data_IF_086331968430
#
_entry.id   IF_086331968430
#
_cell.length_a   1.000
_cell.length_b   1.000
_cell.length_c   1.000
_cell.angle_alpha   90.00
_cell.angle_beta   90.00
_cell.angle_gamma   90.00
#
_symmetry.space_group_name_H-M   'P 1'
#
loop_
_entity.id
_entity.type
_entity.pdbx_description
1 polymer ?
#
# COMPACT_ATOMS: atom_id res chain seq x y z
N UNK A 1 26.72 14.86 7.85
CA UNK A 1 25.50 15.55 6.81
C UNK A 1 26.39 15.42 5.80
N UNK A 2 25.70 14.45 5.00
CA UNK A 2 25.97 14.41 3.11
C UNK A 2 24.39 14.45 2.79
N UNK A 3 24.48 14.78 1.18
CA UNK A 3 25.08 15.27 0.16
C UNK A 3 25.11 16.62 0.43
N UNK A 4 25.69 17.48 0.34
CA UNK A 4 26.40 18.62 -0.21
C UNK A 4 26.85 18.54 -2.12
N UNK A 5 26.09 18.80 -2.78
CA UNK A 5 26.43 19.41 -4.07
C UNK A 5 27.57 19.74 -4.23
N UNK A 6 28.24 19.50 -5.34
CA UNK A 6 29.12 19.63 -6.07
C UNK A 6 30.41 20.78 -5.32
N UNK A 7 31.00 20.68 -4.23
CA UNK A 7 32.40 21.63 -4.10
C UNK A 7 32.73 22.88 -4.96
N UNK A 8 33.14 23.69 -4.98
CA UNK A 8 33.50 24.80 -5.68
C UNK A 8 34.60 24.79 -6.62
N UNK A 9 35.55 23.95 -5.88
CA UNK A 9 36.57 23.50 -6.83
C UNK A 9 35.94 22.38 -7.94
N UNK A 10 35.79 21.60 -7.92
CA UNK A 10 35.07 20.27 -8.87
C UNK A 10 34.10 21.27 -9.49
N UNK A 11 32.97 22.34 -9.06
CA UNK A 11 32.51 22.80 -10.26
C UNK A 11 32.98 23.64 -11.18
N UNK A 12 34.16 24.28 -10.78
CA UNK A 12 35.30 25.15 -11.73
C UNK A 12 35.68 24.06 -13.04
N UNK A 13 36.19 22.87 -12.42
CA UNK A 13 37.20 22.05 -12.89
C UNK A 13 36.34 21.53 -14.28
N UNK A 14 35.02 21.52 -14.01
CA UNK A 14 34.13 20.45 -14.81
C UNK A 14 33.37 21.92 -16.46
N UNK A 15 33.89 23.09 -15.37
CA UNK A 15 33.84 24.05 -16.82
C UNK A 15 35.13 24.36 -17.71
N UNK A 16 35.86 23.25 -17.37
CA UNK A 16 37.15 23.06 -18.18
C UNK A 16 37.76 22.01 -18.61
N UNK A 17 37.30 21.39 -19.03
CA UNK A 17 37.10 19.15 -19.50
C UNK A 17 38.40 19.52 -19.71
N UNK A 18 39.84 20.27 -20.15
CA UNK A 18 41.30 19.90 -20.57
C UNK A 18 41.57 19.96 -18.80
N UNK A 19 41.16 20.64 -18.03
CA UNK A 19 41.77 20.63 -16.87
C UNK A 19 41.41 19.36 -16.11
N UNK A 20 40.31 18.96 -16.00
CA UNK A 20 40.13 17.52 -15.60
C UNK A 20 40.93 16.51 -15.75
N UNK A 21 41.18 16.71 -17.07
CA UNK A 21 42.12 15.44 -17.88
C UNK A 21 43.55 15.87 -16.93
N UNK A 22 44.05 16.91 -16.86
CA UNK A 22 45.56 16.77 -16.12
C UNK A 22 45.18 17.02 -14.79
N UNK A 23 44.54 17.16 -14.08
CA UNK A 23 44.40 16.84 -12.72
C UNK A 23 43.79 15.75 -12.22
N UNK A 24 43.52 14.81 -13.45
CA UNK A 24 43.11 13.58 -13.63
C UNK A 24 44.72 12.71 -13.49
N UNK A 25 45.09 12.72 -14.22
CA UNK A 25 46.77 12.14 -14.02
C UNK A 25 47.30 12.47 -13.19
N UNK A 26 47.79 13.65 -12.64
CA UNK A 26 48.45 14.29 -11.66
C UNK A 26 47.77 14.25 -10.35
N UNK A 27 46.78 13.86 -9.73
CA UNK A 27 46.10 12.71 -8.85
C UNK A 27 46.67 11.21 -8.93
N UNK A 28 46.37 10.67 -9.88
CA UNK A 28 46.91 9.70 -10.23
C UNK A 28 48.07 8.71 -10.13
N UNK A 29 49.27 9.70 -10.52
CA UNK A 29 50.38 9.56 -9.91
C UNK A 29 50.56 10.16 -8.58
N UNK A 30 49.99 10.40 -7.69
CA UNK A 30 50.37 10.65 -6.22
C UNK A 30 50.05 9.29 -5.46
N UNK A 31 51.33 9.46 -4.59
CA UNK A 31 51.25 8.39 -3.77
C UNK A 31 49.82 8.42 -2.99
N UNK A 32 49.68 7.19 -3.24
CA UNK A 32 47.92 7.03 -2.25
C UNK A 32 48.24 6.45 -0.87
N UNK A 33 47.32 6.50 -0.19
CA UNK A 33 47.62 5.78 0.97
C UNK A 33 47.56 4.31 1.27
N UNK A 34 48.09 3.58 1.99
CA UNK A 34 49.06 1.83 2.00
C UNK A 34 47.57 0.91 1.36
N UNK A 35 46.60 1.64 2.29
CA UNK A 35 45.34 0.45 1.87
C UNK A 35 44.70 0.77 0.57
N UNK A 36 44.71 2.33 -0.28
CA UNK A 36 43.76 2.26 -1.88
C UNK A 36 45.16 1.79 -2.51
N UNK A 37 46.36 2.22 -2.24
CA UNK A 37 47.18 1.70 -3.33
C UNK A 37 47.64 0.54 -3.69
N UNK A 38 47.53 -0.55 -2.42
CA UNK A 38 47.15 -1.99 -3.34
C UNK A 38 46.34 -2.56 -3.96
N UNK A 39 45.31 -1.54 -4.59
CA UNK A 39 43.77 -2.19 -5.29
C UNK A 39 44.23 -1.28 -6.87
N UNK A 40 45.30 -0.03 -6.71
CA UNK A 40 45.41 0.85 -8.13
C UNK A 40 45.82 0.01 -9.24
N UNK A 41 45.43 0.13 -10.04
CA UNK A 41 45.98 0.03 -11.34
C UNK A 41 46.85 1.39 -11.71
N UNK A 42 48.31 0.39 -12.29
CA UNK A 42 49.50 1.53 -12.39
C UNK A 42 48.72 2.78 -13.64
N UNK A 43 48.93 3.47 -13.52
CA UNK A 43 48.69 4.72 -15.07
C UNK A 43 49.91 4.01 -15.98
N UNK A 44 49.82 2.94 -16.71
CA UNK A 44 50.30 2.58 -17.67
C UNK A 44 49.96 3.32 -18.97
N UNK A 45 50.98 3.01 -19.66
CA UNK A 45 50.86 4.20 -21.66
C UNK A 45 49.24 4.29 -22.04
N UNK A 46 48.90 2.90 -21.91
CA UNK A 46 47.97 2.52 -22.37
C UNK A 46 46.58 3.48 -22.05
N UNK A 47 46.52 3.44 -20.25
CA UNK A 47 45.40 3.96 -19.81
C UNK A 47 45.38 5.35 -19.76
N UNK A 48 47.08 5.71 -19.75
CA UNK A 48 47.40 6.89 -19.99
C UNK A 48 46.91 7.70 -21.60
N UNK A 49 46.94 6.92 -22.19
CA UNK A 49 46.80 7.39 -24.22
C UNK A 49 45.08 7.25 -23.64
N UNK A 50 44.11 6.39 -23.66
CA UNK A 50 43.18 6.54 -22.61
C UNK A 50 42.26 7.92 -22.43
N UNK A 51 43.39 8.11 -21.44
CA UNK A 51 42.36 8.62 -20.26
C UNK A 51 42.91 10.82 -21.73
N UNK A 52 44.24 10.38 -21.92
CA UNK A 52 44.44 12.01 -22.96
C UNK A 52 43.25 12.25 -24.10
N UNK A 53 43.25 11.08 -24.28
CA UNK A 53 42.28 10.64 -25.53
C UNK A 53 40.52 10.95 -25.36
N UNK A 54 40.25 10.69 -23.83
CA UNK A 54 38.90 10.61 -23.48
C UNK A 54 38.25 12.12 -23.84
N UNK A 55 37.27 12.10 -24.28
CA UNK A 55 36.38 13.32 -24.43
C UNK A 55 35.48 13.90 -23.25
N UNK A 56 36.22 14.80 -22.01
CA UNK A 56 35.67 15.28 -20.65
C UNK A 56 34.61 16.15 -20.68
N UNK A 57 34.55 16.69 -21.72
CA UNK A 57 32.88 17.20 -22.16
C UNK A 57 31.67 16.67 -22.15
N UNK A 58 31.45 15.54 -21.54
CA UNK A 58 30.70 14.53 -21.37
C UNK A 58 30.07 14.50 -19.87
N UNK A 59 31.13 14.82 -19.51
CA UNK A 59 31.17 14.84 -17.68
C UNK A 59 30.60 16.19 -17.16
N UNK A 60 29.74 15.78 -16.97
CA UNK A 60 28.47 17.47 -16.41
C UNK A 60 27.94 16.96 -15.17
N UNK A 61 27.32 17.70 -14.11
CA UNK A 61 26.55 17.87 -12.98
C UNK A 61 25.51 18.00 -13.06
N UNK A 62 24.49 17.07 -12.28
CA UNK A 62 23.53 17.49 -12.07
C UNK A 62 22.88 17.50 -10.75
N UNK A 63 22.54 18.90 -10.52
CA UNK A 63 22.07 18.57 -9.38
C UNK A 63 21.14 18.11 -8.55
N UNK A 64 21.33 17.38 -7.36
CA UNK A 64 20.27 16.70 -6.48
C UNK A 64 18.72 17.33 -6.71
N UNK A 65 18.45 18.43 -6.42
CA UNK A 65 17.43 19.24 -6.38
C UNK A 65 16.91 18.62 -8.10
N UNK A 66 17.56 18.71 -9.08
CA UNK A 66 17.29 18.40 -10.19
C UNK A 66 17.03 17.06 -10.82
N UNK A 67 17.80 15.86 -10.53
CA UNK A 67 17.18 14.56 -9.87
C UNK A 67 15.96 14.28 -9.84
N UNK A 68 15.75 15.07 -8.32
CA UNK A 68 14.51 14.57 -7.50
C UNK A 68 13.47 15.19 -8.29
N UNK A 69 13.38 16.69 -9.11
CA UNK A 69 12.59 17.04 -9.45
C UNK A 69 12.07 15.97 -10.84
N UNK A 70 13.20 15.61 -12.12
CA UNK A 70 13.35 14.68 -12.89
C UNK A 70 12.34 13.16 -12.59
N UNK A 71 12.59 12.96 -11.74
CA UNK A 71 11.76 11.77 -10.70
C UNK A 71 10.60 11.89 -9.74
N UNK A 72 10.08 13.08 -9.68
CA UNK A 72 8.72 13.55 -9.20
C UNK A 72 7.71 12.66 -9.85
N UNK A 73 7.49 12.89 -10.77
CA UNK A 73 6.62 12.24 -11.81
C UNK A 73 6.59 10.76 -12.29
N UNK A 74 7.61 9.95 -11.50
CA UNK A 74 7.71 8.52 -12.14
C UNK A 74 7.42 8.07 -10.41
N UNK A 75 6.82 6.06 -10.79
CA UNK A 75 6.69 6.12 -9.65
C UNK A 75 7.89 5.46 -8.88
N UNK A 76 8.23 5.35 -8.98
CA UNK A 76 9.66 5.83 -7.81
C UNK A 76 9.69 6.36 -6.91
N UNK A 77 9.81 8.00 -7.84
CA UNK A 77 9.09 8.95 -6.46
C UNK A 77 8.50 8.92 -5.44
N UNK A 78 7.23 7.96 -5.94
CA UNK A 78 6.26 8.02 -5.51
C UNK A 78 5.90 6.73 -4.34
N UNK A 79 6.81 6.18 -4.41
CA UNK A 79 7.19 5.07 -3.85
C UNK A 79 8.35 5.30 -3.12
N UNK A 80 9.06 6.01 -2.93
CA UNK A 80 10.49 6.00 -2.00
C UNK A 80 10.07 7.25 -1.22
N UNK A 81 9.57 8.63 -2.02
CA UNK A 81 8.75 9.68 -0.84
C UNK A 81 7.88 9.96 -0.54
N UNK A 82 6.98 9.00 -0.74
CA UNK A 82 5.55 8.87 -0.31
C UNK A 82 4.35 10.11 -1.27
N UNK A 83 4.47 10.72 -2.05
CA UNK A 83 3.66 11.35 -3.16
C UNK A 83 3.74 13.18 -2.64
N UNK A 84 4.01 13.56 -1.37
CA UNK A 84 4.06 14.59 -0.60
C UNK A 84 2.59 14.98 -0.26
N UNK A 85 1.86 13.72 0.60
CA UNK A 85 1.01 14.24 1.39
C UNK A 85 -0.26 13.94 0.25
N UNK A 86 0.01 12.69 -0.30
CA UNK A 86 -1.94 12.23 -0.85
C UNK A 86 -2.69 12.17 -0.02
N UNK A 87 -3.84 12.66 -0.09
CA UNK A 87 -4.91 12.60 0.40
C UNK A 87 -6.45 12.23 -0.35
N UNK A 88 -7.02 11.30 0.49
CA UNK A 88 -7.91 10.41 -0.16
C UNK A 88 -9.12 11.46 -0.60
N UNK A 89 -9.70 11.62 -1.99
CA UNK A 89 -10.85 12.17 -1.52
C UNK A 89 -11.74 11.77 -0.86
N UNK A 90 -12.93 12.68 -0.30
CA UNK A 90 -13.99 12.42 0.58
C UNK A 90 -14.54 11.34 -0.07
N UNK A 91 -15.56 10.55 1.00
CA UNK A 91 -16.39 9.51 0.70
C UNK A 91 -17.43 9.92 0.14
N UNK A 92 -18.12 9.41 -1.31
CA UNK A 92 -19.47 9.90 -1.71
C UNK A 92 -20.44 9.38 -1.40
N UNK A 93 -21.67 10.13 -1.24
CA UNK A 93 -22.89 9.51 -0.64
C UNK A 93 -23.53 7.64 -0.60
N UNK A 94 -23.15 7.54 0.37
CA UNK A 94 -23.84 5.67 0.25
C UNK A 94 -24.88 5.99 0.27
N UNK A 95 -25.23 5.00 -0.94
CA UNK A 95 -27.00 4.91 -0.97
C UNK A 95 -27.75 4.49 -0.14
N UNK A 96 -28.86 4.92 0.04
CA UNK A 96 -29.72 4.52 1.06
C UNK A 96 -29.72 3.26 1.06
N UNK A 97 -30.27 2.49 -0.25
CA UNK A 97 -30.75 1.07 -0.17
C UNK A 97 -29.44 0.61 -1.12
N UNK A 98 -29.10 -0.60 -0.28
CA UNK A 98 -28.03 -2.05 -1.27
C UNK A 98 -28.20 -1.46 -2.58
N UNK A 99 -26.30 -1.56 -3.14
CA UNK A 99 -26.29 -1.25 -4.28
C UNK A 99 -25.91 -2.67 -4.52
N UNK A 100 -25.85 -3.20 -5.94
CA UNK A 100 -25.28 -4.21 -6.86
C UNK A 100 -24.16 -4.66 -6.04
N UNK A 101 -23.44 -3.89 -6.17
CA UNK A 101 -21.54 -4.49 -5.57
C UNK A 101 -21.39 -4.52 -4.09
N UNK A 102 -22.62 -4.31 -3.46
CA UNK A 102 -22.25 -4.98 -1.95
C UNK A 102 -23.22 -6.09 -1.37
N UNK A 103 -24.21 -6.50 -2.94
CA UNK A 103 -25.30 -7.36 -2.19
C UNK A 103 -25.04 -8.51 -1.44
N UNK A 104 -23.77 -9.45 -1.84
CA UNK A 104 -23.37 -10.48 -1.17
C UNK A 104 -22.97 -10.59 0.15
N UNK A 105 -22.24 -9.36 0.69
CA UNK A 105 -21.71 -9.39 1.89
C UNK A 105 -23.09 -8.66 2.64
N UNK A 106 -24.10 -8.22 2.25
CA UNK A 106 -25.12 -8.05 2.32
C UNK A 106 -25.97 -8.63 3.09
N UNK A 107 -26.31 -9.44 2.19
CA UNK A 107 -26.96 -10.85 2.30
C UNK A 107 -25.89 -11.60 3.43
N UNK A 108 -25.29 -11.93 3.00
CA UNK A 108 -24.54 -12.80 4.49
C UNK A 108 -24.70 -12.31 5.69
N UNK A 109 -24.67 -10.53 5.92
CA UNK A 109 -25.04 -10.02 7.18
C UNK A 109 -26.41 -10.15 7.68
N UNK A 110 -27.38 -10.51 7.00
CA UNK A 110 -29.17 -10.50 6.88
C UNK A 110 -29.20 -12.10 7.35
N UNK A 111 -28.58 -13.30 7.23
CA UNK A 111 -28.35 -14.63 7.24
C UNK A 111 -27.56 -14.58 8.99
N UNK A 112 -26.33 -13.39 8.95
CA UNK A 112 -25.74 -13.81 10.57
C UNK A 112 -26.71 -12.95 11.50
N UNK A 113 -27.56 -12.02 11.22
CA UNK A 113 -28.60 -11.81 11.96
C UNK A 113 -29.86 -12.48 12.51
N UNK A 114 -30.13 -13.27 11.28
CA UNK A 114 -30.86 -14.43 11.61
C UNK A 114 -31.03 -15.49 12.44
N UNK A 115 -29.35 -15.82 12.26
CA UNK A 115 -29.07 -16.53 12.93
C UNK A 115 -29.01 -16.63 14.86
N UNK A 116 -28.73 -14.27 15.06
CA UNK A 116 -28.65 -14.35 16.03
C UNK A 116 -30.28 -14.27 16.93
N UNK A 117 -31.15 -13.85 15.70
CA UNK A 117 -32.78 -13.39 16.37
C UNK A 117 -33.37 -15.03 16.70
N UNK A 118 -32.47 -16.00 16.00
CA UNK A 118 -33.36 -17.64 15.61
C UNK A 118 -34.64 -17.37 14.98
N UNK A 119 -34.17 -16.83 13.88
CA UNK A 119 -35.66 -16.65 13.06
C UNK A 119 -34.65 -16.68 11.47
N UNK A 120 -35.81 -17.32 10.47
CA UNK A 120 -35.51 -17.43 9.13
C UNK A 120 -34.83 -16.40 8.31
N UNK A 121 -33.86 -16.60 7.87
CA UNK A 121 -33.22 -15.37 7.05
C UNK A 121 -34.71 -14.86 6.13
N UNK A 122 -35.01 -15.54 5.27
CA UNK A 122 -36.46 -15.06 4.51
C UNK A 122 -37.32 -13.84 5.56
N UNK A 123 -37.37 -13.74 6.53
CA UNK A 123 -38.00 -13.14 7.54
C UNK A 123 -36.89 -12.13 8.26
N UNK A 124 -35.80 -11.71 7.95
CA UNK A 124 -34.98 -10.61 8.34
C UNK A 124 -34.84 -9.15 7.36
N UNK A 125 -35.76 -8.74 7.28
CA UNK A 125 -36.52 -7.57 6.47
C UNK A 125 -35.64 -6.37 7.19
N UNK A 126 -35.70 -5.42 6.42
CA UNK A 126 -35.27 -3.45 7.02
C UNK A 126 -35.63 -3.61 8.75
N UNK A 127 -37.53 -3.67 8.36
CA UNK A 127 -38.02 -2.99 9.56
C UNK A 127 -37.14 -3.97 10.61
N UNK A 128 -36.91 -5.50 10.56
CA UNK A 128 -36.79 -6.08 11.73
C UNK A 128 -35.26 -5.60 11.93
N UNK A 129 -34.21 -5.44 11.26
CA UNK A 129 -33.17 -4.67 11.31
C UNK A 129 -33.06 -3.25 12.36
N UNK A 130 -34.14 -2.42 11.21
CA UNK A 130 -34.07 -1.15 11.95
C UNK A 130 -34.80 -0.83 13.43
N UNK A 131 -35.56 -2.24 13.62
CA UNK A 131 -36.26 -2.10 15.15
C UNK A 131 -35.48 -2.90 16.03
N UNK A 132 -34.37 -3.38 16.13
CA UNK A 132 -33.60 -3.65 16.74
C UNK A 132 -32.19 -2.68 16.90
N UNK A 133 -31.22 -1.62 17.83
CA UNK A 133 -30.96 -0.64 17.62
C UNK A 133 -29.26 -1.04 17.55
N UNK A 134 -29.38 -2.64 18.31
CA UNK A 134 -27.63 -3.15 17.33
C UNK A 134 -27.67 -3.39 16.68
N UNK A 135 -28.68 -4.04 16.00
CA UNK A 135 -28.29 -4.79 14.65
C UNK A 135 -28.68 -3.11 13.50
N UNK A 136 -29.17 -2.38 13.83
CA UNK A 136 -29.20 -1.02 13.11
C UNK A 136 -28.10 -0.87 12.87
N UNK A 137 -27.12 -0.26 14.12
CA UNK A 137 -25.94 0.21 14.38
C UNK A 137 -25.02 -0.33 13.48
N UNK A 138 -25.29 -1.54 13.74
CA UNK A 138 -23.98 -2.73 13.05
C UNK A 138 -24.52 -2.36 11.77
N UNK A 139 -25.16 -3.01 11.03
CA UNK A 139 -25.60 -2.78 9.77
C UNK A 139 -25.23 -1.62 9.23
N UNK A 140 -25.29 -0.44 9.67
CA UNK A 140 -25.24 0.83 8.98
C UNK A 140 -23.59 1.32 9.04
N UNK A 141 -22.78 0.98 10.05
CA UNK A 141 -21.57 0.98 9.83
C UNK A 141 -20.91 0.22 9.30
N UNK A 142 -21.26 -1.05 9.10
CA UNK A 142 -20.75 -2.45 8.67
C UNK A 142 -20.40 -1.40 6.67
N UNK A 143 -22.04 -1.41 6.33
CA UNK A 143 -22.08 -0.77 4.80
C UNK A 143 -21.02 0.57 4.96
N UNK A 144 -20.81 2.20 5.97
CA UNK A 144 -20.08 2.75 5.87
C UNK A 144 -18.40 2.47 5.83
N UNK A 145 -18.26 1.10 6.42
CA UNK A 145 -17.13 0.60 6.22
C UNK A 145 -16.73 0.10 4.96
N UNK A 146 -17.51 -0.90 4.55
CA UNK A 146 -17.31 -1.36 2.93
C UNK A 146 -17.17 -0.45 1.48
N UNK A 147 -17.94 0.48 1.75
CA UNK A 147 -17.74 1.75 1.02
C UNK A 147 -16.45 2.39 1.31
N UNK A 148 -16.00 3.03 2.52
CA UNK A 148 -14.82 3.40 2.74
C UNK A 148 -13.21 2.33 2.17
N UNK A 149 -13.55 1.16 2.57
CA UNK A 149 -12.66 -0.24 1.76
C UNK A 149 -12.48 0.22 0.30
N UNK A 150 -13.73 0.22 -0.63
CA UNK A 150 -13.54 0.48 -1.76
C UNK A 150 -13.35 1.67 -2.60
N UNK A 151 -13.20 3.12 -1.31
CA UNK A 151 -12.93 3.89 -1.95
C UNK A 151 -11.19 3.78 -1.61
N UNK A 152 -10.49 3.02 -0.87
CA UNK A 152 -9.14 3.08 -0.80
C UNK A 152 -8.64 2.11 -1.79
N UNK A 153 -9.38 0.99 -1.84
CA UNK A 153 -9.20 0.19 -3.57
C UNK A 153 -8.73 0.89 -4.53
N UNK A 154 -10.55 1.68 -5.10
CA UNK A 154 -10.18 2.62 -6.01
C UNK A 154 -9.07 3.36 -6.50
N UNK A 155 -9.04 4.65 -5.18
CA UNK A 155 -7.67 5.18 -4.98
C UNK A 155 -6.02 4.40 -5.32
N UNK A 156 -5.85 3.45 -4.25
CA UNK A 156 -4.79 2.59 -4.60
C UNK A 156 -4.39 2.05 -6.01
N UNK A 157 -5.73 1.56 -6.94
CA UNK A 157 -5.73 1.21 -7.92
C UNK A 157 -5.25 2.48 -8.97
N UNK A 158 -5.77 3.46 -8.95
CA UNK A 158 -5.75 4.48 -9.73
C UNK A 158 -4.57 5.42 -9.59
N UNK A 159 -3.91 5.37 -8.63
CA UNK A 159 -2.60 6.45 -8.12
C UNK A 159 -1.57 5.27 -7.99
N UNK A 160 -1.60 4.16 -8.21
CA UNK A 160 -0.71 2.93 -8.01
C UNK A 160 -1.41 1.84 -8.61
N UNK A 161 -1.18 2.21 -10.24
CA UNK A 161 -2.20 0.69 -11.18
C UNK A 161 -0.72 -0.26 -10.86
N UNK A 162 0.33 0.00 -11.43
CA UNK A 162 1.51 -1.21 -11.47
C UNK A 162 1.79 -1.85 -10.18
N UNK A 163 0.83 -1.76 -8.84
CA UNK A 163 1.34 -2.11 -7.59
C UNK A 163 -0.15 -3.18 -7.07
N UNK A 164 0.38 -4.27 -6.61
CA UNK A 164 -0.96 -4.82 -6.37
C UNK A 164 -1.02 -4.73 -4.99
N UNK A 165 -1.05 -3.17 -4.35
CA UNK A 165 -0.82 -2.85 -2.81
C UNK A 165 -2.16 -3.15 -2.40
N UNK A 166 -3.21 -3.10 -2.64
CA UNK A 166 -4.74 -3.30 -1.75
C UNK A 166 -5.14 -4.91 -1.96
N UNK A 167 -4.83 -5.53 -3.08
CA UNK A 167 -4.79 -6.98 -3.07
C UNK A 167 -3.92 -7.40 -1.32
N UNK A 168 -2.36 -7.33 -1.84
CA UNK A 168 -1.81 -7.53 -0.25
C UNK A 168 -2.14 -6.96 1.04
N UNK A 169 -2.65 -5.70 0.95
CA UNK A 169 -3.38 -5.36 2.34
C UNK A 169 -4.43 -6.43 2.60
N UNK A 170 -5.38 -6.82 1.88
CA UNK A 170 -6.74 -7.55 2.06
C UNK A 170 -6.23 -9.14 2.50
N UNK A 171 -4.94 -9.58 1.85
CA UNK A 171 -4.59 -10.81 2.37
C UNK A 171 -3.67 -10.49 3.76
N UNK A 172 -3.21 -9.37 3.92
CA UNK A 172 -2.52 -9.02 4.89
C UNK A 172 -3.55 -8.89 6.61
N UNK A 173 -4.86 -8.57 6.06
CA UNK A 173 -5.98 -8.41 7.08
C UNK A 173 -6.32 -9.86 7.19
N UNK A 174 -7.18 -10.48 6.25
CA UNK A 174 -7.31 -11.99 6.14
C UNK A 174 -6.49 -12.82 7.21
N UNK A 175 -5.18 -12.49 7.06
CA UNK A 175 -4.21 -13.66 7.36
C UNK A 175 -4.28 -13.13 9.35
N UNK A 176 -4.35 -11.51 9.45
CA UNK A 176 -4.45 -11.35 10.61
C UNK A 176 -5.69 -11.55 11.61
N UNK A 177 -7.07 -11.82 10.83
CA UNK A 177 -8.71 -12.06 11.42
C UNK A 177 -8.19 -13.44 11.57
N UNK A 178 -7.72 -14.65 11.07
CA UNK A 178 -7.74 -15.87 10.43
C UNK A 178 -7.99 -16.37 11.48
N UNK A 179 -7.53 -16.57 13.03
CA UNK A 179 -7.98 -17.48 14.24
C UNK A 179 -9.17 -16.46 14.75
N UNK A 180 -9.50 -15.13 14.83
CA UNK A 180 -11.12 -15.08 15.13
C UNK A 180 -11.95 -15.29 13.86
N UNK A 181 -11.63 -15.50 12.61
CA UNK A 181 -12.59 -15.68 11.70
C UNK A 181 -13.25 -17.74 11.72
N UNK A 182 -12.13 -18.31 12.61
CA UNK A 182 -12.02 -19.45 12.39
C UNK A 182 -12.17 -19.67 13.94
N UNK A 183 -12.75 -19.52 14.74
CA UNK A 183 -13.21 -19.48 16.36
C UNK A 183 -14.74 -20.27 15.99
N UNK A 184 -15.27 -20.94 17.06
CA UNK A 184 -16.19 -21.38 17.30
C UNK A 184 -17.46 -19.97 17.98
N UNK A 185 -18.42 -20.04 17.41
CA UNK A 185 -19.60 -18.91 17.55
C UNK A 185 -20.77 -19.67 17.85
N UNK A 186 -21.67 -18.36 18.66
CA UNK A 186 -23.13 -19.20 18.45
C UNK A 186 -23.62 -18.92 17.59
N UNK A 187 -23.62 -17.88 17.11
CA UNK A 187 -24.63 -16.98 15.88
C UNK A 187 -23.38 -16.39 15.10
N UNK A 188 -23.57 -16.01 13.91
CA UNK A 188 -22.58 -15.23 12.73
C UNK A 188 -22.59 -13.50 13.18
N UNK A 189 -23.74 -12.99 13.84
CA UNK A 189 -23.55 -12.19 14.16
C UNK A 189 -22.61 -11.89 15.31
N UNK A 190 -22.29 -12.93 16.40
CA UNK A 190 -20.90 -12.67 17.02
C UNK A 190 -19.81 -12.65 16.65
N UNK A 191 -19.82 -13.86 15.56
CA UNK A 191 -18.70 -14.04 14.77
C UNK A 191 -18.32 -12.55 14.03
N UNK A 192 -18.89 -11.84 13.36
CA UNK A 192 -18.91 -10.56 12.32
C UNK A 192 -18.19 -9.50 13.16
N UNK A 193 -18.61 -9.60 14.54
CA UNK A 193 -18.38 -8.79 15.57
C UNK A 193 -17.25 -8.96 16.13
N UNK A 194 -16.86 -10.11 16.14
CA UNK A 194 -15.50 -10.61 16.69
C UNK A 194 -14.35 -10.28 15.51
N UNK A 195 -14.40 -10.56 14.65
CA UNK A 195 -13.61 -10.80 13.28
C UNK A 195 -13.43 -9.45 13.22
N UNK A 196 -14.49 -8.23 12.86
CA UNK A 196 -14.56 -7.06 12.72
C UNK A 196 -13.83 -6.38 13.34
N UNK A 197 -13.87 -6.43 14.97
CA UNK A 197 -13.41 -5.72 16.06
C UNK A 197 -11.76 -6.24 15.93
N UNK A 198 -11.49 -7.70 15.45
CA UNK A 198 -9.78 -7.76 15.72
C UNK A 198 -9.54 -6.87 14.54
N UNK A 199 -10.15 -6.80 13.05
CA UNK A 199 -9.00 -6.74 11.91
C UNK A 199 -8.99 -4.94 12.61
N UNK A 200 -9.61 -4.25 13.19
CA UNK A 200 -9.28 -3.23 13.46
C UNK A 200 -8.34 -2.56 14.59
N UNK A 201 -7.80 -3.81 15.36
CA UNK A 201 -6.73 -3.99 16.33
C UNK A 201 -5.42 -4.23 15.60
N UNK A 202 -5.19 -4.93 14.36
CA UNK A 202 -4.26 -5.47 13.57
C UNK A 202 -3.25 -4.18 13.07
N UNK A 203 -2.33 -4.80 13.47
CA UNK A 203 -0.67 -3.70 13.17
C UNK A 203 -0.37 -4.14 11.93
N UNK A 204 -0.76 -3.73 10.90
CA UNK A 204 -0.37 -3.71 9.02
C UNK A 204 0.71 -3.16 8.99
N UNK A 205 2.01 -3.38 9.65
CA UNK A 205 3.23 -2.97 9.91
C UNK A 205 3.82 -2.44 8.50
N UNK A 206 5.01 -2.86 7.54
CA UNK A 206 5.35 -2.48 6.27
C UNK A 206 4.30 -2.32 5.27
N UNK A 207 3.27 -2.21 5.51
CA UNK A 207 2.19 -2.38 4.23
C UNK A 207 2.70 -0.81 3.52
N UNK A 208 2.43 -1.04 2.31
CA UNK A 208 2.77 0.55 1.53
C UNK A 208 1.74 1.77 1.60
N UNK A 209 0.26 0.99 1.05
CA UNK A 209 -0.53 2.08 1.77
C UNK A 209 -1.21 2.41 3.52
N UNK A 210 -0.13 1.96 4.48
CA UNK A 210 -0.01 2.21 5.81
C UNK A 210 1.25 3.23 6.06
N UNK A 211 2.65 3.25 5.14
CA UNK A 211 3.93 3.90 4.76
C UNK A 211 3.48 5.07 4.72
N UNK A 212 2.12 5.35 3.76
CA UNK A 212 1.36 6.49 3.25
C UNK A 212 -0.05 7.32 4.10
N UNK A 213 0.10 6.62 5.24
CA UNK A 213 -1.18 6.99 6.05
C UNK A 213 -2.65 7.20 5.12
N UNK A 214 -2.37 6.04 4.45
CA UNK A 214 -3.98 5.95 3.62
C UNK A 214 -5.12 4.85 4.20
N UNK A 215 -4.66 4.30 5.14
CA UNK A 215 -5.35 3.34 6.12
C UNK A 215 -5.87 3.60 7.05
N UNK A 216 -7.12 3.58 7.41
CA UNK A 216 -8.03 3.91 8.54
C UNK A 216 -8.11 2.50 9.17
N UNK A 217 -9.04 2.76 10.81
CA UNK A 217 -9.50 1.58 11.02
C UNK A 217 -10.84 1.15 10.37
N UNK A 218 -11.69 1.93 9.70
CA UNK A 218 -12.64 1.52 9.18
C UNK A 218 -12.27 0.44 7.94
N UNK A 219 -11.07 0.98 6.80
CA UNK A 219 -11.00 0.23 6.07
C UNK A 219 -10.79 -1.01 6.22
N UNK A 220 -9.79 -1.33 7.42
CA UNK A 220 -10.09 -2.58 8.09
C UNK A 220 -11.31 -3.29 8.21
N UNK A 221 -12.55 -3.19 8.34
CA UNK A 221 -13.39 -3.66 8.86
C UNK A 221 -14.20 -3.48 7.31
N UNK A 222 -14.49 -2.81 6.55
CA UNK A 222 -15.08 -3.02 5.28
C UNK A 222 -13.92 -3.88 4.59
N UNK A 223 -13.04 -4.31 4.70
CA UNK A 223 -12.13 -5.06 4.10
C UNK A 223 -12.54 -6.33 4.52
N UNK A 224 -12.83 -6.74 5.80
CA UNK A 224 -13.76 -8.20 6.02
C UNK A 224 -14.83 -7.84 5.21
N UNK A 225 -15.73 -7.16 5.44
CA UNK A 225 -16.73 -7.42 4.32
C UNK A 225 -16.52 -7.50 2.31
N UNK A 226 -16.01 -6.60 2.00
CA UNK A 226 -15.32 -7.13 1.04
C UNK A 226 -14.53 -8.59 0.57
N UNK A 227 -14.33 -9.32 1.73
CA UNK A 227 -13.45 -10.94 1.47
C UNK A 227 -15.22 -11.12 1.68
N UNK A 228 -16.24 -11.09 2.22
CA UNK A 228 -17.25 -11.60 2.42
C UNK A 228 -18.11 -11.82 0.85
N UNK A 229 -17.61 -10.13 0.80
CA UNK A 229 -18.87 -10.04 -0.59
C UNK A 229 -18.26 -10.37 -1.85
N UNK A 230 -16.75 -10.82 -1.85
CA UNK A 230 -15.88 -11.40 -2.99
C UNK A 230 -16.48 -12.88 -3.52
N UNK A 231 -17.19 -13.47 -2.16
CA UNK A 231 -17.51 -15.04 -2.29
C UNK A 231 -16.88 -16.17 -2.91
N UNK A 232 -15.37 -15.71 -2.29
CA UNK A 232 -14.41 -16.65 -2.36
C UNK A 232 -14.61 -17.67 -1.59
N UNK A 233 -14.82 -17.42 -0.77
CA UNK A 233 -15.01 -19.02 0.73
C UNK A 233 -14.25 -18.41 1.98
N UNK A 234 -12.73 -17.71 1.13
CA UNK A 234 -12.11 -17.12 2.87
C UNK A 234 -12.70 -16.92 3.50
N UNK A 235 -13.79 -16.13 4.00
CA UNK A 235 -14.64 -15.56 4.97
C UNK A 235 -16.29 -15.81 4.74
N UNK A 236 -17.30 -16.28 5.85
CA UNK A 236 -18.36 -15.71 5.91
C UNK A 236 -18.74 -16.02 7.07
N UNK A 237 -20.03 -14.99 6.92
CA UNK A 237 -20.83 -14.86 8.43
C UNK A 237 -21.36 -15.69 9.50
N UNK A 238 -22.23 -16.42 8.09
CA UNK A 238 -22.85 -17.46 8.93
C UNK A 238 -22.10 -18.33 9.67
N UNK A 239 -22.10 -19.13 10.73
CA UNK A 239 -21.66 -20.12 11.62
C UNK A 239 -22.42 -21.54 11.12
N UNK A 240 -23.75 -21.41 10.49
CA UNK A 240 -24.11 -22.55 9.68
C UNK A 240 -23.56 -23.09 8.03
N UNK A 241 -23.69 -24.11 8.10
CA UNK A 241 -22.94 -24.99 6.94
C UNK A 241 -24.48 -24.77 6.00
N UNK A 242 -24.35 -23.89 4.79
CA UNK A 242 -25.30 -23.96 4.07
C UNK A 242 -25.27 -25.37 3.61
N UNK A 243 -26.68 -26.23 3.88
CA UNK A 243 -27.09 -27.34 3.30
C UNK A 243 -27.08 -27.33 1.69
N UNK A 244 -25.89 -27.66 0.65
CA UNK A 244 -26.13 -27.38 -0.57
C UNK A 244 -28.02 -28.06 -0.65
N UNK A 245 -28.39 -26.56 -1.63
CA UNK A 245 -29.76 -27.26 -1.96
C UNK A 245 -29.91 -27.96 -3.23
N UNK A 246 -30.45 -29.23 -2.58
CA UNK A 246 -30.71 -30.24 -3.66
C UNK A 246 -31.62 -29.98 -4.40
N UNK A 247 -31.04 -29.46 -5.74
CA UNK A 247 -31.64 -29.50 -7.15
C UNK A 247 -31.19 -30.66 -8.22
#
# INVERSE_FOLDING_TARGET
MAPFDLGPDLSTLLETPADLNALLIAEWEKPTKAGVAAKLVPLDAGLRAYIEGFDFSIVSFKPQREIIEEITETEFYKRTFGCGGLVRPPLDPIPDAPAPEELNYVQALRVAFAEFLGMQHADTTDEIIGGNPALKIFYKISRECFYKAEQLYRFGRDTFPTSHCFEDLQDQVYTGILAAASARYDHGYAKALAVTSEAGKLQLGNHFLVGLKLVEVRDCHGICHQIVNSNDGRLSWSVKTQEPANG
#
